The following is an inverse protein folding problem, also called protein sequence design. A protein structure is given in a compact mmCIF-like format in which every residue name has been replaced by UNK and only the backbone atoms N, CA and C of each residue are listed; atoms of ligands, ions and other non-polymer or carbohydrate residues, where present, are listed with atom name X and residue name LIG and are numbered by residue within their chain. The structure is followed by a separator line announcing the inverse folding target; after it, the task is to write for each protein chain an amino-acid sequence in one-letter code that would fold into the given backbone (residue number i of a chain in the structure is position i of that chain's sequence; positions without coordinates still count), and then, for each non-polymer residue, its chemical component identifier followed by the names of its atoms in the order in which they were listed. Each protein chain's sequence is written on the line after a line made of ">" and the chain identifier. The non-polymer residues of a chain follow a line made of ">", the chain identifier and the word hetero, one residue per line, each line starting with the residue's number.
data_IF_596943154613
#
_entry.id   IF_596943154613
#
_cell.length_a   1.000
_cell.length_b   1.000
_cell.length_c   1.000
_cell.angle_alpha   90.00
_cell.angle_beta   90.00
_cell.angle_gamma   90.00
#
_symmetry.space_group_name_H-M   'P 1'
#
loop_
_entity.id
_entity.type
_entity.pdbx_description
1 polymer ?
#
# COMPACT_ATOMS: atom_id res chain seq x y z
N UNK A 1 1.06 -8.62 -24.75
CA UNK A 1 1.55 -8.79 -22.91
C UNK A 1 2.79 -9.49 -23.03
N UNK A 2 3.91 -9.58 -22.89
CA UNK A 2 5.36 -10.43 -22.87
C UNK A 2 4.85 -11.54 -21.65
N UNK A 3 5.77 -12.50 -22.16
CA UNK A 3 5.55 -13.39 -21.29
C UNK A 3 6.75 -13.99 -20.40
N UNK A 4 6.82 -12.81 -19.35
CA UNK A 4 8.41 -12.66 -19.03
C UNK A 4 8.17 -14.20 -17.58
N UNK A 5 9.46 -14.64 -17.04
CA UNK A 5 9.30 -15.87 -16.49
C UNK A 5 9.50 -15.13 -15.38
N UNK A 6 9.13 -14.78 -14.28
CA UNK A 6 9.67 -13.18 -12.98
C UNK A 6 10.29 -14.79 -12.14
N UNK A 7 9.87 -15.98 -12.35
CA UNK A 7 10.69 -17.03 -11.35
C UNK A 7 12.18 -17.36 -11.73
N UNK A 8 12.08 -17.90 -13.01
CA UNK A 8 13.14 -17.40 -13.57
C UNK A 8 14.67 -16.45 -13.37
N UNK A 9 13.62 -14.95 -13.56
CA UNK A 9 14.60 -13.49 -13.61
C UNK A 9 14.54 -13.78 -12.42
N UNK A 10 14.07 -14.17 -11.31
CA UNK A 10 14.39 -14.12 -9.74
C UNK A 10 15.74 -14.95 -9.29
N UNK A 11 15.78 -16.32 -9.72
CA UNK A 11 16.85 -17.28 -9.75
C UNK A 11 18.38 -16.45 -10.37
N UNK A 12 17.91 -16.11 -11.52
CA UNK A 12 19.14 -15.49 -12.15
C UNK A 12 19.64 -14.35 -11.09
N UNK A 13 18.95 -13.89 -10.97
CA UNK A 13 19.34 -12.47 -10.04
C UNK A 13 19.83 -12.74 -8.84
N UNK A 14 18.80 -13.89 -7.88
CA UNK A 14 19.65 -14.52 -7.04
C UNK A 14 21.17 -15.47 -6.85
N UNK A 15 21.34 -15.81 -8.19
CA UNK A 15 22.36 -16.31 -8.54
C UNK A 15 23.85 -15.51 -9.03
N UNK A 16 23.34 -14.23 -9.66
CA UNK A 16 23.93 -13.17 -10.15
C UNK A 16 25.17 -12.68 -8.59
N UNK A 17 26.64 -11.77 -8.90
CA UNK A 17 27.30 -11.24 -8.18
C UNK A 17 26.31 -10.32 -7.13
N UNK A 18 26.01 -10.60 -5.80
CA UNK A 18 24.92 -10.03 -5.23
C UNK A 18 25.94 -8.18 -4.90
N UNK A 19 24.51 -7.48 -4.46
CA UNK A 19 25.25 -6.11 -3.67
C UNK A 19 25.18 -5.62 -4.94
N UNK A 20 25.52 -3.47 -4.93
CA UNK A 20 25.48 -2.27 -5.91
C UNK A 20 26.97 -3.29 -6.85
N UNK A 21 27.03 -2.25 -8.20
CA UNK A 21 27.50 -2.53 -9.19
C UNK A 21 27.58 -1.03 -9.94
N UNK A 22 28.79 -0.86 -9.83
CA UNK A 22 29.20 0.23 -10.55
C UNK A 22 30.02 -0.10 -12.06
N UNK A 23 30.29 1.03 -12.60
CA UNK A 23 30.94 1.16 -13.90
C UNK A 23 32.27 1.49 -14.04
N UNK A 24 32.96 1.69 -14.73
CA UNK A 24 34.17 2.17 -14.83
C UNK A 24 34.82 2.36 -16.93
N UNK A 25 35.87 3.06 -16.45
CA UNK A 25 36.39 3.28 -18.39
C UNK A 25 36.05 1.59 -19.00
N UNK A 26 36.12 0.75 -18.29
CA UNK A 26 37.00 -0.75 -18.95
C UNK A 26 35.71 -1.78 -18.79
N UNK A 27 34.88 -1.69 -17.66
CA UNK A 27 33.88 -2.90 -17.59
C UNK A 27 32.74 -2.19 -16.06
N UNK A 28 31.51 -3.58 -15.72
CA UNK A 28 31.44 -3.33 -14.58
C UNK A 28 31.98 -4.03 -13.72
N UNK A 29 31.53 -3.57 -12.46
CA UNK A 29 32.30 -3.74 -11.03
C UNK A 29 31.51 -4.06 -9.88
N UNK A 30 31.86 -4.94 -9.55
CA UNK A 30 31.34 -4.95 -7.88
C UNK A 30 31.44 -4.13 -6.74
N UNK A 31 30.84 -3.41 -6.35
CA UNK A 31 31.13 -2.03 -5.15
C UNK A 31 31.78 -2.50 -4.31
N UNK A 32 31.63 -3.89 -3.43
CA UNK A 32 31.49 -5.08 -2.25
C UNK A 32 31.34 -6.21 -2.47
N UNK A 33 31.96 -6.74 -1.53
CA UNK A 33 31.88 -8.10 -1.53
C UNK A 33 33.23 -9.17 -1.84
N UNK A 34 32.92 -10.41 -1.69
CA UNK A 34 33.69 -11.34 -2.40
C UNK A 34 34.39 -11.13 -4.27
N UNK A 35 33.73 -10.49 -4.79
CA UNK A 35 34.21 -9.80 -5.95
C UNK A 35 34.35 -8.35 -6.29
N UNK A 36 34.60 -8.14 -5.23
CA UNK A 36 34.52 -6.18 -5.05
C UNK A 36 36.21 -6.48 -5.96
N UNK A 37 36.32 -4.96 -6.67
CA UNK A 37 37.27 -5.00 -7.51
C UNK A 37 37.56 -5.54 -8.94
N UNK A 38 36.63 -6.47 -9.00
CA UNK A 38 36.66 -7.40 -10.14
C UNK A 38 35.69 -7.06 -11.37
N UNK A 39 36.11 -7.33 -12.42
CA UNK A 39 35.32 -7.11 -13.50
C UNK A 39 33.81 -8.31 -13.88
N UNK A 40 32.95 -7.72 -13.96
CA UNK A 40 31.46 -8.79 -14.12
C UNK A 40 31.65 -9.18 -15.71
N UNK A 41 31.36 -7.69 -16.19
CA UNK A 41 30.87 -7.80 -17.80
C UNK A 41 31.79 -6.47 -17.98
N UNK A 42 31.87 -6.58 -19.69
CA UNK A 42 32.45 -5.52 -20.61
C UNK A 42 31.08 -5.29 -21.41
N UNK A 43 31.32 -3.57 -21.80
CA UNK A 43 29.84 -3.41 -23.10
C UNK A 43 31.12 -3.04 -24.19
N UNK A 44 31.02 -3.32 -25.21
CA UNK A 44 31.71 -3.07 -26.70
C UNK A 44 30.22 -2.43 -27.57
N UNK A 45 31.27 -1.28 -28.38
CA UNK A 45 30.48 -0.81 -29.38
C UNK A 45 30.17 0.84 -28.65
N UNK A 46 29.39 1.69 -29.82
CA UNK A 46 29.64 3.06 -29.75
C UNK A 46 28.63 3.42 -28.18
N UNK A 47 27.58 2.76 -28.18
CA UNK A 47 26.73 2.86 -27.06
C UNK A 47 26.98 2.11 -25.73
N UNK A 48 28.71 1.91 -25.45
CA UNK A 48 28.99 1.14 -24.60
C UNK A 48 28.75 1.88 -22.87
N UNK A 49 28.95 3.17 -23.11
CA UNK A 49 29.11 3.86 -21.81
C UNK A 49 27.60 3.84 -21.19
N UNK A 50 26.60 3.72 -22.22
CA UNK A 50 25.06 4.33 -21.83
C UNK A 50 25.02 2.14 -21.20
N UNK A 51 25.18 1.43 -22.11
CA UNK A 51 25.02 -0.25 -21.59
C UNK A 51 25.34 0.21 -20.42
N UNK A 52 26.82 0.16 -20.26
CA UNK A 52 27.33 -0.13 -18.75
C UNK A 52 26.90 0.12 -17.63
N UNK A 53 26.52 1.58 -17.72
CA UNK A 53 25.41 2.24 -16.76
C UNK A 53 23.91 1.61 -16.79
N UNK A 54 22.96 1.60 -17.37
CA UNK A 54 22.07 1.22 -17.51
C UNK A 54 22.28 -0.37 -16.49
N UNK A 55 23.15 -1.64 -17.21
CA UNK A 55 22.92 -3.00 -16.44
C UNK A 55 23.75 -2.75 -14.93
N UNK A 56 24.59 -1.58 -14.45
CA UNK A 56 25.04 -1.38 -13.04
C UNK A 56 23.67 -0.62 -12.73
N UNK A 57 22.79 -0.06 -13.20
CA UNK A 57 21.36 0.44 -12.44
C UNK A 57 20.77 -0.78 -12.35
N UNK A 58 20.50 -1.65 -13.17
CA UNK A 58 19.42 -2.98 -13.23
C UNK A 58 20.14 -3.77 -12.72
N UNK A 59 21.17 -4.11 -12.04
CA UNK A 59 22.23 -4.55 -11.02
C UNK A 59 21.07 -5.74 -10.49
N UNK A 60 21.66 -6.59 -10.04
CA UNK A 60 20.77 -7.89 -9.28
C UNK A 60 19.89 -7.60 -8.15
N UNK A 61 20.24 -6.59 -7.17
CA UNK A 61 19.70 -6.28 -6.03
C UNK A 61 18.32 -5.13 -7.09
N UNK A 62 18.51 -4.67 -7.42
CA UNK A 62 17.54 -3.99 -8.28
C UNK A 62 16.72 -4.58 -8.86
N UNK A 63 16.66 -5.98 -9.72
CA UNK A 63 15.78 -6.27 -9.75
C UNK A 63 15.21 -7.45 -8.81
N UNK A 64 15.97 -7.42 -7.77
CA UNK A 64 14.85 -8.13 -7.01
C UNK A 64 13.90 -7.35 -6.11
N UNK A 65 14.82 -6.05 -6.10
CA UNK A 65 13.93 -5.07 -5.05
C UNK A 65 12.25 -4.64 -5.71
N UNK A 66 12.96 -5.02 -7.57
CA UNK A 66 11.43 -4.70 -8.24
C UNK A 66 10.69 -5.55 -8.24
N UNK A 67 10.95 -6.78 -8.56
CA UNK A 67 10.39 -8.36 -8.37
C UNK A 67 9.67 -8.08 -6.72
N UNK A 68 10.03 -7.69 -6.11
CA UNK A 68 9.51 -8.06 -4.54
C UNK A 68 8.32 -6.58 -4.41
N UNK A 69 8.68 -5.23 -5.14
CA UNK A 69 7.63 -4.55 -5.30
C UNK A 69 6.22 -5.16 -6.20
N UNK A 70 6.85 -5.81 -7.54
CA UNK A 70 5.47 -6.18 -8.31
C UNK A 70 4.80 -7.29 -7.48
N UNK A 71 5.09 -8.06 -6.76
CA UNK A 71 4.95 -8.94 -6.21
C UNK A 71 3.81 -8.76 -4.98
N UNK A 72 4.57 -7.42 -4.22
CA UNK A 72 3.88 -6.96 -3.27
C UNK A 72 2.25 -6.03 -4.10
N UNK A 73 2.70 -5.52 -5.17
CA UNK A 73 1.50 -4.71 -5.86
C UNK A 73 0.62 -5.78 -6.29
N UNK A 74 0.86 -7.07 -6.88
CA UNK A 74 0.24 -8.17 -7.15
C UNK A 74 -0.71 -8.31 -6.15
N UNK A 75 -0.68 -8.60 -4.83
CA UNK A 75 -0.98 -9.14 -3.98
C UNK A 75 -2.20 -8.12 -3.65
N UNK A 76 -2.07 -7.21 -3.49
CA UNK A 76 -2.36 -6.01 -2.93
C UNK A 76 -3.84 -5.53 -4.18
N UNK A 77 -3.60 -5.87 -5.46
CA UNK A 77 -4.67 -5.90 -6.35
C UNK A 77 -5.89 -6.81 -6.64
N UNK A 78 -4.89 -8.40 -6.45
CA UNK A 78 -5.69 -8.93 -5.48
C UNK A 78 -7.17 -9.21 -4.63
N UNK A 79 -6.34 -8.37 -2.99
CA UNK A 79 -6.98 -8.21 -2.52
C UNK A 79 -8.09 -6.76 -2.40
N UNK A 80 -7.82 -5.80 -3.38
CA UNK A 80 -8.75 -4.92 -4.03
C UNK A 80 -10.15 -5.55 -4.85
N UNK A 81 -9.56 -6.27 -5.23
CA UNK A 81 -11.10 -6.91 -6.13
C UNK A 81 -11.61 -8.05 -5.51
N UNK A 82 -11.34 -8.50 -4.01
CA UNK A 82 -11.55 -9.37 -3.46
C UNK A 82 -12.54 -8.25 -2.48
N UNK A 83 -12.24 -7.24 -2.11
CA UNK A 83 -13.49 -5.69 -1.14
C UNK A 83 -13.73 -5.73 -2.01
N UNK A 84 -13.80 -5.16 -4.04
CA UNK A 84 -14.71 -4.53 -4.32
C UNK A 84 -16.11 -5.82 -4.48
N UNK A 85 -15.73 -6.85 -4.85
CA UNK A 85 -16.51 -7.94 -5.14
C UNK A 85 -17.41 -8.37 -3.88
N UNK A 86 -16.83 -8.17 -2.80
CA UNK A 86 -17.86 -8.23 -1.29
C UNK A 86 -19.21 -7.25 -1.21
N UNK A 87 -18.15 -5.40 -1.64
CA UNK A 87 -19.25 -4.43 -1.72
C UNK A 87 -20.21 -4.68 -2.88
N UNK A 88 -19.58 -4.88 -3.91
CA UNK A 88 -20.72 -5.01 -4.67
C UNK A 88 -22.00 -5.95 -4.36
N UNK A 89 -21.43 -6.93 -3.89
CA UNK A 89 -22.52 -8.17 -3.62
C UNK A 89 -23.29 -7.16 -2.60
N UNK A 90 -23.10 -6.92 -1.52
CA UNK A 90 -23.73 -5.77 -0.28
C UNK A 90 -24.69 -4.45 -0.98
N UNK A 91 -24.02 -3.84 -1.79
CA UNK A 91 -24.38 -3.26 -2.38
C UNK A 91 -26.18 -3.56 -3.30
N UNK A 92 -26.07 -4.83 -3.83
CA UNK A 92 -27.26 -5.49 -4.47
C UNK A 92 -27.86 -5.51 -3.70
N UNK A 93 -27.36 -6.49 -2.56
CA UNK A 93 -28.52 -6.59 -1.37
C UNK A 93 -29.18 -5.29 -0.76
N UNK A 94 -28.18 -4.10 -0.59
CA UNK A 94 -29.37 -2.89 0.08
C UNK A 94 -30.13 -2.38 -1.45
N UNK A 95 -30.11 -2.20 -2.35
CA UNK A 95 -30.73 -2.02 -3.35
C UNK A 95 -31.80 -2.69 -3.12
N UNK A 96 -32.09 -4.18 -3.30
CA UNK A 96 -32.74 -5.03 -3.10
C UNK A 96 -33.73 -4.83 -2.10
N UNK A 97 -33.36 -4.52 -0.72
CA UNK A 97 -34.01 -4.26 0.14
C UNK A 97 -35.01 -2.89 0.06
N UNK A 98 -34.05 -1.36 -0.51
CA UNK A 98 -34.90 -0.76 -0.95
C UNK A 98 -35.95 -0.76 -1.24
N UNK A 99 -36.07 -1.18 -2.73
CA UNK A 99 -36.74 -1.44 -3.76
C UNK A 99 -38.18 -2.49 -2.92
N UNK A 100 -37.94 -3.26 -2.77
CA UNK A 100 -38.59 -4.69 -2.09
C UNK A 100 -39.54 -4.40 -0.78
N UNK A 101 -38.61 -3.80 0.06
CA UNK A 101 -38.90 -3.89 1.71
C UNK A 101 -38.75 -3.06 2.37
N UNK A 102 -38.39 -1.18 1.45
CA UNK A 102 -38.12 -0.33 2.17
C UNK A 102 -39.65 0.51 1.68
N UNK A 103 -40.62 1.24 2.92
CA UNK A 103 -41.29 1.89 2.64
C UNK A 103 -41.15 2.87 3.25
N UNK A 104 -41.02 4.48 2.34
CA UNK A 104 -41.28 5.41 3.18
C UNK A 104 -42.32 5.97 3.50
N UNK A 105 -42.36 6.46 4.61
CA UNK A 105 -44.12 7.13 5.16
C UNK A 105 -43.49 9.00 5.20
N UNK A 106 -44.68 9.81 4.72
CA UNK A 106 -44.63 10.96 3.97
C UNK A 106 -45.34 12.14 5.61
N UNK A 107 -45.59 10.99 6.76
CA UNK A 107 -46.57 11.99 7.91
C UNK A 107 -48.02 12.53 7.51
N UNK A 108 -48.49 12.05 6.67
CA UNK A 108 -49.74 12.54 5.98
C UNK A 108 -50.81 11.54 6.39
N UNK A 109 -50.34 10.65 6.75
CA UNK A 109 -51.70 9.29 6.95
C UNK A 109 -51.68 9.59 8.31
N UNK A 110 -53.16 9.96 8.91
CA UNK A 110 -53.83 9.72 10.12
C UNK A 110 -53.63 8.94 11.20
N UNK A 111 -52.64 7.35 10.57
CA UNK A 111 -52.21 6.37 11.52
C UNK A 111 -51.27 6.16 10.52
N UNK A 112 -50.31 5.98 11.26
CA UNK A 112 -49.21 4.57 10.91
C UNK A 112 -49.80 3.40 11.10
N UNK A 113 -50.33 2.73 10.26
CA UNK A 113 -50.44 1.18 10.68
C UNK A 113 -49.62 0.52 10.97
N UNK A 114 -50.34 -0.45 12.12
CA UNK A 114 -49.49 -1.19 13.05
C UNK A 114 -48.59 -2.29 12.23
N UNK A 115 -48.72 -2.77 10.79
CA UNK A 115 -47.61 -3.45 10.44
C UNK A 115 -46.71 -2.62 9.59
N UNK A 116 -46.40 -1.00 10.12
CA UNK A 116 -45.03 -0.45 9.89
C UNK A 116 -43.75 -0.53 10.93
N UNK A 117 -42.99 -1.26 10.27
CA UNK A 117 -41.67 -1.40 11.01
C UNK A 117 -40.57 -0.79 11.05
N UNK A 118 -39.98 0.21 11.46
CA UNK A 118 -38.72 0.40 10.99
C UNK A 118 -37.86 0.32 10.38
N UNK A 119 -37.03 0.43 9.44
CA UNK A 119 -36.02 -0.38 8.64
C UNK A 119 -35.31 -0.74 9.54
N UNK A 120 -34.48 -0.49 10.53
CA UNK A 120 -33.69 -1.11 11.84
C UNK A 120 -34.86 -1.97 12.41
N UNK A 121 -35.83 -2.37 12.33
CA UNK A 121 -36.44 -3.33 13.49
C UNK A 121 -36.82 -4.46 12.09
N UNK A 122 -36.66 -4.05 10.84
CA UNK A 122 -37.51 -4.67 9.80
C UNK A 122 -36.65 -5.63 9.02
N UNK A 123 -34.90 -5.76 10.11
CA UNK A 123 -33.94 -6.70 9.48
C UNK A 123 -33.20 -6.02 8.42
N UNK A 124 -32.99 -5.00 8.08
CA UNK A 124 -31.98 -4.29 7.18
C UNK A 124 -30.78 -5.14 7.00
N UNK A 125 -30.44 -5.03 5.63
CA UNK A 125 -29.32 -5.73 5.68
C UNK A 125 -28.40 -5.27 6.60
N UNK A 126 -27.30 -6.36 7.15
CA UNK A 126 -26.13 -5.67 7.79
C UNK A 126 -25.21 -5.15 6.83
N UNK A 127 -23.94 -4.25 6.84
CA UNK A 127 -23.03 -3.67 6.16
C UNK A 127 -21.73 -4.09 6.66
N UNK A 128 -21.17 -5.73 6.55
CA UNK A 128 -20.40 -6.35 7.13
C UNK A 128 -19.34 -5.77 5.73
N UNK A 129 -19.35 -6.04 4.61
CA UNK A 129 -18.15 -5.65 3.49
C UNK A 129 -17.68 -4.31 3.73
N UNK A 130 -18.56 -3.34 3.76
CA UNK A 130 -18.28 -1.49 4.25
C UNK A 130 -17.81 -1.66 5.68
N UNK A 131 -17.69 -2.09 6.57
CA UNK A 131 -17.21 -2.60 7.57
C UNK A 131 -16.22 -2.55 7.75
N UNK A 132 -15.71 -3.82 7.54
CA UNK A 132 -14.24 -4.52 6.88
C UNK A 132 -13.34 -3.63 5.90
N UNK A 133 -14.07 -3.34 5.22
CA UNK A 133 -13.18 -1.84 4.42
C UNK A 133 -13.16 -0.42 5.43
N UNK A 134 -13.38 -0.42 5.75
CA UNK A 134 -13.26 1.00 6.49
C UNK A 134 -12.30 0.56 7.68
N UNK A 135 -12.72 -0.39 8.63
CA UNK A 135 -11.66 -1.16 9.31
C UNK A 135 -10.32 -1.09 8.61
N UNK A 136 -9.89 -1.70 7.18
CA UNK A 136 -8.99 -1.98 6.46
C UNK A 136 -7.94 -0.41 6.27
N UNK A 137 -9.07 0.56 6.03
CA UNK A 137 -8.28 1.80 5.47
C UNK A 137 -7.48 2.77 6.86
N UNK A 138 -8.45 2.31 7.62
CA UNK A 138 -8.00 2.78 9.37
C UNK A 138 -6.77 2.44 9.81
N UNK A 139 -6.50 1.04 9.72
CA UNK A 139 -5.95 0.13 9.95
C UNK A 139 -4.28 0.84 9.15
N UNK A 140 -4.91 0.70 7.54
CA UNK A 140 -3.38 1.48 6.74
C UNK A 140 -3.12 2.59 7.58
N UNK A 141 -4.51 3.56 7.27
CA UNK A 141 -3.98 5.26 8.03
C UNK A 141 -2.84 5.45 9.54
N UNK A 142 -3.52 4.26 10.17
CA UNK A 142 -3.06 4.21 11.60
C UNK A 142 -1.52 3.62 11.49
N UNK A 143 -1.18 2.70 10.85
CA UNK A 143 0.00 2.10 10.61
C UNK A 143 1.30 2.96 9.93
N UNK A 144 0.10 3.78 8.69
CA UNK A 144 1.33 4.93 8.26
C UNK A 144 1.55 6.19 9.19
N UNK A 145 0.87 6.60 9.82
CA UNK A 145 0.80 7.76 11.37
C UNK A 145 1.70 7.45 12.36
N UNK A 146 1.47 5.58 12.57
CA UNK A 146 2.58 4.99 13.43
C UNK A 146 3.97 5.19 12.77
N UNK A 147 4.10 4.84 11.54
CA UNK A 147 5.84 5.01 11.22
C UNK A 147 5.95 6.45 11.00
N UNK A 148 5.37 7.50 10.75
CA UNK A 148 5.73 8.64 10.68
C UNK A 148 6.35 9.34 11.87
N UNK A 149 5.63 9.02 12.75
CA UNK A 149 5.82 9.09 14.15
C UNK A 149 7.46 8.82 14.36
N UNK A 150 7.46 7.24 14.78
CA UNK A 150 8.98 6.46 14.72
C UNK A 150 9.84 7.20 13.67
N UNK A 151 9.91 7.65 12.51
CA UNK A 151 10.82 8.72 11.78
C UNK A 151 11.36 9.85 12.77
N UNK A 152 9.94 10.75 13.34
CA UNK A 152 10.25 11.88 13.85
C UNK A 152 10.52 11.76 15.13
N UNK A 153 10.37 10.39 15.88
CA UNK A 153 10.81 10.53 16.91
C UNK A 153 12.31 10.33 17.14
N UNK A 154 13.25 9.53 16.03
CA UNK A 154 14.63 9.22 15.69
C UNK A 154 15.31 10.33 15.30
N UNK A 155 14.45 11.68 14.82
CA UNK A 155 15.39 13.18 14.62
C UNK A 155 15.11 13.41 15.39
N UNK A 156 14.54 13.46 16.06
CA UNK A 156 14.58 14.31 17.38
C UNK A 156 15.30 13.71 18.93
N UNK A 157 15.79 12.36 18.58
CA UNK A 157 16.64 11.68 19.39
C UNK A 157 15.74 11.27 20.91
N UNK A 158 14.76 11.37 20.40
CA UNK A 158 13.93 10.09 21.68
C UNK A 158 14.33 8.80 21.24
N UNK A 159 14.32 7.90 22.44
CA UNK A 159 14.41 6.77 23.07
C UNK A 159 13.24 5.54 23.10
N UNK A 160 13.60 4.58 23.52
CA UNK A 160 12.16 3.76 23.72
C UNK A 160 11.41 3.64 25.43
N UNK A 161 12.63 4.41 26.25
CA UNK A 161 12.10 5.10 27.96
C UNK A 161 11.48 6.24 27.79
N UNK A 162 11.38 7.27 26.59
CA UNK A 162 10.57 8.49 26.53
C UNK A 162 9.19 8.15 26.54
N UNK A 163 8.05 7.57 27.12
CA UNK A 163 7.29 7.73 27.02
C UNK A 163 6.37 9.10 26.89
N UNK A 164 5.60 9.25 25.46
CA UNK A 164 4.64 10.20 25.67
C UNK A 164 3.44 10.02 25.78
N UNK A 165 2.45 10.95 26.46
CA UNK A 165 1.22 10.67 26.65
C UNK A 165 0.60 10.85 25.69
N UNK A 166 -1.01 10.11 25.82
CA UNK A 166 -2.00 9.91 25.01
C UNK A 166 -2.14 11.55 24.66
N UNK A 167 -2.11 12.63 25.68
CA UNK A 167 -2.59 13.92 25.86
C UNK A 167 -1.29 14.50 24.15
N UNK A 168 -0.47 14.50 24.93
CA UNK A 168 0.70 14.97 23.83
C UNK A 168 0.94 14.66 22.71
N UNK A 169 0.23 12.96 22.48
CA UNK A 169 0.31 12.76 20.92
C UNK A 169 -1.41 13.63 20.21
N UNK A 170 -2.09 13.63 21.21
CA UNK A 170 -3.47 14.36 20.50
C UNK A 170 -3.25 15.81 20.38
N UNK A 171 -2.67 16.49 20.98
CA UNK A 171 -2.01 17.78 20.79
C UNK A 171 -0.98 17.93 19.70
N UNK A 172 0.18 16.93 19.38
CA UNK A 172 0.65 17.25 18.36
C UNK A 172 -0.10 16.95 17.11
N UNK A 173 -0.98 16.13 16.78
CA UNK A 173 -2.21 15.81 15.99
C UNK A 173 -3.02 16.67 15.76
N UNK A 174 -3.70 17.76 16.54
CA UNK A 174 -4.43 18.74 16.55
C UNK A 174 -4.08 20.05 16.08
N UNK A 175 -2.11 20.19 16.15
CA UNK A 175 -1.80 21.00 15.83
C UNK A 175 -1.01 21.17 14.10
N UNK A 176 -0.86 19.82 13.62
CA UNK A 176 -0.46 19.22 12.57
C UNK A 176 -2.17 19.28 11.54
N UNK A 177 -3.19 19.44 12.10
CA UNK A 177 -4.54 19.87 11.62
C UNK A 177 -4.90 20.66 11.21
N UNK A 178 -4.10 21.50 12.23
CA UNK A 178 -4.54 23.26 12.17
C UNK A 178 -3.33 24.25 11.42
N UNK A 179 -2.67 23.55 10.87
CA UNK A 179 -1.52 24.13 10.16
C UNK A 179 -1.78 23.72 8.80
N UNK A 180 -2.54 22.75 8.50
CA UNK A 180 -3.15 21.97 7.29
C UNK A 180 -4.31 23.21 6.78
N UNK A 181 -5.32 23.78 7.83
CA UNK A 181 -6.20 24.31 7.56
C UNK A 181 -5.80 26.11 7.23
N UNK A 182 -4.77 26.38 7.77
CA UNK A 182 -4.27 27.68 7.40
C UNK A 182 -2.57 27.13 6.92
N UNK A 183 -2.43 27.24 5.90
CA UNK A 183 -1.26 27.16 5.22
C UNK A 183 -0.48 28.82 5.21
N UNK A 184 0.39 28.81 5.42
CA UNK A 184 1.24 30.47 5.58
C UNK A 184 1.98 30.05 4.18
#
# INVERSE_FOLDING_TARGET
>A
MSNINYQALRMAAENATPGEWCSDDYGLIADAGLNANYYIASCSGPDNRANKRFIAAANPATVLALLDEREAQSKRIAELETNLAALAAENAGLNKFIVQSCYVFDGQQDELSDAYICATDGGMPQTSATDAFLADVRAVAFNELRAAFVRHAKVAGLDDADTVTLKEVTEALLHCAEQIRAPE
#
